data_IF_471297064354
#
_entry.id   IF_471297064354
#
_cell.length_a   1.000
_cell.length_b   1.000
_cell.length_c   1.000
_cell.angle_alpha   90.00
_cell.angle_beta   90.00
_cell.angle_gamma   90.00
#
_symmetry.space_group_name_H-M   'P 1'
#
loop_
_entity.id
_entity.type
_entity.pdbx_description
1 polymer ?
#
# COMPACT_ATOMS: atom_id res chain seq x y z
N UNK A 1 19.80 26.55 17.73
CA UNK A 1 18.47 25.46 17.56
C UNK A 1 19.01 24.06 16.91
N UNK A 2 18.30 23.10 17.21
CA UNK A 2 18.33 21.87 16.44
C UNK A 2 17.86 21.93 15.01
N UNK A 3 18.40 21.08 14.29
CA UNK A 3 18.00 21.20 12.75
C UNK A 3 16.37 20.42 12.54
N UNK A 4 16.36 19.24 13.79
CA UNK A 4 15.24 18.24 13.88
C UNK A 4 13.75 19.64 13.94
N UNK A 5 14.33 20.64 15.04
CA UNK A 5 13.12 21.80 15.64
C UNK A 5 12.70 22.73 14.59
N UNK A 6 13.89 23.04 13.91
CA UNK A 6 13.70 23.89 12.74
C UNK A 6 12.53 23.29 12.04
N UNK A 7 13.01 22.34 11.89
CA UNK A 7 12.02 21.44 10.35
C UNK A 7 10.81 20.97 10.95
N UNK A 8 10.48 20.61 12.23
CA UNK A 8 9.45 20.46 12.89
C UNK A 8 8.45 21.75 13.24
N UNK A 9 9.01 23.08 13.37
CA UNK A 9 8.93 23.79 13.23
C UNK A 9 7.83 24.42 12.14
N UNK A 10 8.70 24.17 11.08
CA UNK A 10 8.61 24.50 9.76
C UNK A 10 7.38 23.49 8.90
N UNK A 11 7.49 22.83 9.59
CA UNK A 11 6.21 22.02 9.27
C UNK A 11 5.02 22.22 9.56
N UNK A 12 5.12 22.29 11.11
CA UNK A 12 3.81 22.75 11.67
C UNK A 12 3.08 24.51 11.55
N UNK A 13 4.35 25.29 10.93
CA UNK A 13 4.30 26.84 10.56
C UNK A 13 3.35 26.73 9.01
N UNK A 14 4.02 25.68 8.55
CA UNK A 14 3.49 25.10 6.75
C UNK A 14 1.97 24.87 6.88
N UNK A 15 1.82 23.73 7.72
CA UNK A 15 0.95 23.08 8.23
C UNK A 15 -0.89 24.03 8.51
N UNK A 16 -0.34 24.61 9.79
CA UNK A 16 -1.20 25.79 10.45
C UNK A 16 -1.92 26.74 8.76
N UNK A 17 -0.68 27.29 8.34
CA UNK A 17 -0.95 28.46 6.94
C UNK A 17 -1.60 27.56 5.83
N UNK A 18 -1.43 26.18 5.58
CA UNK A 18 -2.48 25.69 4.84
C UNK A 18 -4.36 25.52 5.06
N UNK A 19 -4.59 25.13 6.65
CA UNK A 19 -5.48 24.74 7.39
C UNK A 19 -6.11 26.59 6.94
N UNK A 20 -5.70 27.13 7.57
CA UNK A 20 -6.13 28.84 7.64
C UNK A 20 -6.48 29.04 6.19
N UNK A 21 -5.94 29.00 5.03
CA UNK A 21 -5.61 29.51 3.95
C UNK A 21 -7.02 28.78 3.23
N UNK A 22 -7.01 26.88 3.71
CA UNK A 22 -8.36 26.34 3.16
C UNK A 22 -9.18 26.89 3.67
N UNK A 23 -9.40 26.79 5.02
CA UNK A 23 -10.83 27.55 5.96
C UNK A 23 -11.31 28.87 5.36
N UNK A 24 -10.11 30.02 4.65
CA UNK A 24 -10.77 31.37 4.15
C UNK A 24 -11.18 30.80 2.84
N UNK A 25 -10.68 30.01 2.05
CA UNK A 25 -11.24 30.38 0.68
C UNK A 25 -12.02 29.57 0.73
N UNK A 26 -12.71 27.97 1.79
CA UNK A 26 -14.34 27.88 1.85
C UNK A 26 -14.91 28.50 2.17
N UNK A 27 -14.71 29.39 3.30
CA UNK A 27 -15.63 29.66 4.02
C UNK A 27 -16.20 31.44 3.03
N UNK A 28 -15.16 32.57 2.68
CA UNK A 28 -15.37 33.79 1.96
C UNK A 28 -15.18 34.10 0.78
N UNK A 29 -15.00 32.49 0.16
CA UNK A 29 -15.08 32.96 -1.40
C UNK A 29 -15.92 31.93 -1.93
N UNK A 30 -16.65 32.43 -3.31
CA UNK A 30 -17.73 31.91 -4.54
C UNK A 30 -17.15 30.43 -4.59
N UNK A 31 -15.83 30.31 -4.86
CA UNK A 31 -14.98 28.98 -5.09
C UNK A 31 -15.34 28.03 -4.35
N UNK A 32 -16.15 27.81 -3.06
CA UNK A 32 -16.64 26.97 -2.43
C UNK A 32 -17.07 25.88 -2.44
N UNK A 33 -18.44 26.07 -3.13
CA UNK A 33 -18.86 24.72 -3.23
C UNK A 33 -17.69 23.73 -4.22
N UNK A 34 -17.39 24.49 -5.47
CA UNK A 34 -16.63 23.69 -6.34
C UNK A 34 -15.21 23.07 -5.32
N UNK A 35 -14.61 23.54 -4.74
CA UNK A 35 -13.54 23.39 -3.61
C UNK A 35 -14.21 22.09 -2.75
N UNK A 36 -15.46 22.06 -2.46
CA UNK A 36 -16.03 21.05 -1.64
C UNK A 36 -16.42 20.16 -2.23
N UNK A 37 -16.68 20.24 -4.08
CA UNK A 37 -16.91 18.99 -4.33
C UNK A 37 -16.21 18.33 -4.89
N UNK A 38 -14.88 19.10 -5.26
CA UNK A 38 -13.53 18.46 -5.59
C UNK A 38 -12.89 17.13 -4.44
N UNK A 39 -13.20 18.11 -2.82
CA UNK A 39 -12.58 17.31 -2.30
C UNK A 39 -13.59 15.98 -1.51
N UNK A 40 -14.89 16.47 -1.91
CA UNK A 40 -15.81 15.03 -1.68
C UNK A 40 -15.92 14.36 -2.69
N UNK A 41 -15.09 14.50 -3.88
CA UNK A 41 -15.35 13.54 -5.24
C UNK A 41 -14.04 13.25 -4.83
N UNK A 42 -12.79 13.43 -4.38
CA UNK A 42 -11.34 13.02 -4.17
C UNK A 42 -11.89 11.63 -3.22
N UNK A 43 -13.02 11.66 -1.60
CA UNK A 43 -13.06 11.16 -1.06
C UNK A 43 -13.46 10.13 -1.29
N UNK A 44 -14.48 10.33 -2.27
CA UNK A 44 -15.47 8.91 -2.93
C UNK A 44 -14.43 8.33 -3.84
N UNK A 45 -13.80 8.74 -4.80
CA UNK A 45 -12.54 8.12 -5.57
C UNK A 45 -11.93 7.55 -4.78
N UNK A 46 -11.09 7.93 -3.82
CA UNK A 46 -10.32 7.04 -2.95
C UNK A 46 -11.23 5.83 -2.71
N UNK A 47 -12.36 5.85 -1.75
CA UNK A 47 -13.02 4.78 -1.72
C UNK A 47 -13.19 3.57 -2.89
N UNK A 48 -13.71 4.47 -3.67
CA UNK A 48 -14.29 3.75 -4.93
C UNK A 48 -12.60 3.09 -5.64
N UNK A 49 -11.43 3.52 -5.70
CA UNK A 49 -10.41 3.34 -6.21
C UNK A 49 -10.00 1.84 -5.55
N UNK A 50 -9.99 2.33 -3.90
CA UNK A 50 -9.96 1.08 -3.27
C UNK A 50 -10.61 -0.39 -3.49
N UNK A 51 -12.23 0.04 -3.65
CA UNK A 51 -12.82 -1.15 -3.95
C UNK A 51 -12.72 -1.26 -5.12
N UNK A 52 -12.38 -0.84 -6.62
CA UNK A 52 -12.19 -0.76 -7.85
C UNK A 52 -11.21 -1.72 -8.16
N UNK A 53 -9.98 -1.28 -7.44
CA UNK A 53 -8.60 -2.13 -7.16
C UNK A 53 -9.27 -3.82 -6.66
N UNK A 54 -9.46 -3.90 -5.51
CA UNK A 54 -10.02 -4.95 -4.65
C UNK A 54 -10.91 -5.89 -5.85
N UNK A 55 -11.93 -5.48 -6.40
CA UNK A 55 -12.65 -5.94 -7.43
C UNK A 55 -11.83 -6.45 -8.73
N UNK A 56 -10.75 -5.92 -9.06
CA UNK A 56 -10.29 -5.84 -10.27
C UNK A 56 -9.29 -6.79 -9.51
N UNK A 57 -8.81 -7.19 -8.82
CA UNK A 57 -7.73 -8.60 -8.62
C UNK A 57 -8.57 -9.43 -8.05
N UNK A 58 -9.89 -9.38 -7.35
CA UNK A 58 -11.05 -10.46 -7.62
C UNK A 58 -11.80 -11.19 -9.25
N UNK A 59 -11.09 -9.98 -9.89
CA UNK A 59 -11.99 -10.34 -11.41
C UNK A 59 -10.27 -11.12 -11.87
N UNK A 60 -9.04 -10.75 -11.68
CA UNK A 60 -8.21 -11.28 -12.65
C UNK A 60 -7.46 -11.81 -11.71
N UNK A 61 -8.27 -12.52 -10.86
CA UNK A 61 -7.43 -14.12 -9.88
C UNK A 61 -8.15 -15.41 -10.99
N UNK A 62 -7.64 -15.78 -11.33
CA UNK A 62 -8.51 -17.63 -11.79
C UNK A 62 -8.39 -18.57 -10.44
N UNK A 63 -9.75 -18.96 -10.40
CA UNK A 63 -9.92 -19.63 -9.24
C UNK A 63 -8.50 -20.23 -8.42
N UNK A 64 -8.85 -20.25 -7.12
CA UNK A 64 -7.93 -20.78 -6.43
C UNK A 64 -7.25 -22.43 -7.11
N UNK A 65 -6.07 -22.40 -7.66
CA UNK A 65 -5.91 -23.67 -7.97
C UNK A 65 -6.06 -24.96 -6.65
N UNK A 66 -6.37 -26.46 -7.19
CA UNK A 66 -6.94 -27.39 -6.24
C UNK A 66 -5.95 -27.31 -5.28
N UNK A 67 -6.09 -27.14 -4.01
CA UNK A 67 -5.06 -27.38 -3.00
C UNK A 67 -3.60 -28.62 -3.10
N UNK A 68 -4.58 -29.78 -4.03
CA UNK A 68 -3.61 -30.88 -4.21
C UNK A 68 -2.50 -30.67 -5.06
N UNK A 69 -2.79 -29.76 -6.08
CA UNK A 69 -1.19 -29.00 -6.81
C UNK A 69 -0.57 -28.59 -6.02
N UNK A 70 -0.77 -27.92 -4.98
CA UNK A 70 -0.22 -26.45 -4.43
C UNK A 70 0.81 -27.71 -3.33
N UNK A 71 0.12 -28.63 -2.96
CA UNK A 71 0.90 -29.94 -1.76
C UNK A 71 1.83 -30.52 -2.98
N UNK A 72 1.50 -31.03 -3.85
CA UNK A 72 2.55 -31.72 -4.30
C UNK A 72 3.43 -31.09 -4.92
N UNK A 73 3.40 -29.68 -5.70
CA UNK A 73 4.69 -28.59 -5.76
C UNK A 73 5.68 -28.48 -4.81
N UNK A 74 4.69 -28.21 -3.50
CA UNK A 74 5.84 -27.72 -2.74
C UNK A 74 6.17 -29.64 -1.73
N UNK A 75 5.89 -30.54 -1.96
CA UNK A 75 6.10 -31.81 -1.31
C UNK A 75 7.77 -32.17 -1.95
N UNK A 76 7.41 -31.58 -3.40
CA UNK A 76 8.32 -31.91 -4.79
C UNK A 76 9.64 -30.94 -4.56
N UNK A 77 9.43 -29.76 -3.89
CA UNK A 77 10.57 -28.77 -3.69
C UNK A 77 11.17 -29.33 -2.90
N UNK A 78 9.85 -29.54 -1.43
CA UNK A 78 10.76 -30.11 -0.41
C UNK A 78 12.25 -30.95 -0.49
N UNK A 79 11.81 -32.19 -1.08
CA UNK A 79 12.29 -33.11 -1.52
C UNK A 79 13.81 -33.11 -2.19
N UNK A 80 13.60 -32.06 -3.00
CA UNK A 80 14.82 -31.82 -3.61
C UNK A 80 16.19 -30.85 -2.93
N UNK A 81 15.14 -30.38 -1.63
CA UNK A 81 15.95 -29.15 -0.84
C UNK A 81 16.80 -30.49 0.17
N UNK A 82 16.15 -31.64 0.38
CA UNK A 82 16.44 -31.95 1.26
C UNK A 82 17.47 -32.94 0.91
N UNK A 83 17.41 -33.72 -0.59
CA UNK A 83 18.53 -34.71 -1.29
C UNK A 83 19.66 -33.88 -1.62
N UNK A 84 19.54 -31.83 -2.13
CA UNK A 84 21.03 -31.03 -1.98
C UNK A 84 21.46 -30.76 -1.16
N UNK A 85 20.62 -30.55 0.08
CA UNK A 85 21.30 -30.65 1.40
C UNK A 85 22.15 -31.48 1.82
N UNK A 86 21.77 -33.34 1.78
CA UNK A 86 21.91 -34.73 1.84
C UNK A 86 23.40 -34.56 0.75
N UNK A 87 23.46 -34.20 -0.36
CA UNK A 87 24.84 -34.27 -1.23
C UNK A 87 26.31 -33.36 -0.76
N UNK A 88 25.41 -32.03 -0.19
CA UNK A 88 26.07 -31.15 0.59
C UNK A 88 26.78 -31.72 1.58
N UNK A 89 26.15 -32.42 2.40
CA UNK A 89 26.45 -33.04 3.93
C UNK A 89 27.60 -34.23 3.49
N UNK A 90 27.69 -34.85 2.46
CA UNK A 90 28.37 -35.99 2.04
C UNK A 90 29.98 -35.45 1.12
N UNK A 91 29.57 -34.13 0.71
CA UNK A 91 30.90 -33.78 -0.48
C UNK A 91 31.38 -33.08 0.92
N UNK A 92 31.26 -32.45 2.05
CA UNK A 92 31.99 -32.02 3.08
C UNK A 92 32.57 -32.47 3.98
N UNK A 93 32.12 -33.79 4.07
CA UNK A 93 32.76 -34.65 4.92
C UNK A 93 33.88 -35.88 4.19
N UNK A 94 34.00 -35.85 3.48
CA UNK A 94 35.19 -37.12 2.65
C UNK A 94 36.75 -35.77 2.13
#
# INVERSE_FOLDING_TARGET
>A
MNRDQVVGALLMVLAVAVIVAYGWIVFFTEWSLLLLQITGFIAVAGVFGILGWIGYTLATMPPPKPIEEIEKELEEELKNLESKSAEEANEAGS
#
